data_IF_868437511414
#
_entry.id   IF_868437511414
#
_cell.length_a   1.000
_cell.length_b   1.000
_cell.length_c   1.000
_cell.angle_alpha   90.00
_cell.angle_beta   90.00
_cell.angle_gamma   90.00
#
_symmetry.space_group_name_H-M   'P 1'
#
loop_
_entity.id
_entity.type
_entity.pdbx_description
1 polymer ?
#
# COMPACT_ATOMS: atom_id res chain seq x y z
N UNK A 1 41.31 9.28 24.50
CA UNK A 1 39.95 10.66 23.72
C UNK A 1 39.90 10.31 22.16
N UNK A 2 40.73 9.92 21.03
CA UNK A 2 40.29 9.49 19.91
C UNK A 2 39.67 8.23 19.58
N UNK A 3 40.01 7.62 20.56
CA UNK A 3 39.06 6.63 20.58
C UNK A 3 37.52 6.47 20.87
N UNK A 4 37.17 7.96 22.11
CA UNK A 4 36.07 8.29 22.36
C UNK A 4 35.38 8.71 21.16
N UNK A 5 36.23 9.71 20.42
CA UNK A 5 35.41 10.41 19.92
C UNK A 5 35.11 9.49 18.37
N UNK A 6 35.58 8.83 18.03
CA UNK A 6 35.89 7.77 17.01
C UNK A 6 34.09 6.78 17.49
N UNK A 7 33.97 6.27 18.59
CA UNK A 7 32.41 6.07 18.93
C UNK A 7 31.27 6.92 19.14
N UNK A 8 31.71 8.12 19.47
CA UNK A 8 30.28 8.57 19.05
C UNK A 8 30.49 9.18 17.39
N UNK A 9 30.99 9.19 16.64
CA UNK A 9 30.98 9.38 15.19
C UNK A 9 30.07 8.00 14.44
N UNK A 10 30.39 6.56 15.11
CA UNK A 10 30.02 5.47 14.73
C UNK A 10 28.01 5.59 15.20
N UNK A 11 28.36 6.06 16.39
CA UNK A 11 26.75 6.04 16.96
C UNK A 11 26.00 7.00 16.05
N UNK A 12 26.45 8.02 16.09
CA UNK A 12 25.58 8.86 15.24
C UNK A 12 25.56 8.95 13.59
N UNK A 13 25.91 8.19 12.67
CA UNK A 13 26.05 7.91 12.06
C UNK A 13 25.10 6.92 11.64
N UNK A 14 25.26 5.42 13.00
CA UNK A 14 23.87 4.43 13.01
C UNK A 14 22.60 5.08 13.81
N UNK A 15 22.71 6.54 14.19
CA UNK A 15 21.34 6.99 14.68
C UNK A 15 20.44 7.69 13.36
N UNK A 16 21.70 8.39 12.33
CA UNK A 16 21.58 9.06 11.03
C UNK A 16 20.98 8.14 10.63
N UNK A 17 21.49 6.71 9.95
CA UNK A 17 21.06 5.80 8.97
C UNK A 17 19.28 4.82 9.55
N UNK A 18 19.01 4.96 11.16
CA UNK A 18 18.12 4.72 11.28
C UNK A 18 17.17 5.68 11.38
N UNK A 19 16.67 6.79 11.46
CA UNK A 19 16.51 8.18 11.06
C UNK A 19 15.97 8.14 10.12
N UNK A 20 16.76 7.62 9.07
CA UNK A 20 16.84 7.82 7.13
C UNK A 20 15.65 6.74 7.01
N UNK A 21 16.21 5.45 7.56
CA UNK A 21 15.38 4.25 7.92
C UNK A 21 13.42 4.53 8.01
N UNK A 22 13.75 5.14 9.22
CA UNK A 22 12.58 5.22 9.81
C UNK A 22 11.66 6.33 8.90
N UNK A 23 12.21 7.73 8.43
CA UNK A 23 11.37 8.35 7.63
C UNK A 23 10.97 7.87 6.50
N UNK A 24 11.66 7.10 5.79
CA UNK A 24 11.29 6.33 4.83
C UNK A 24 9.96 5.52 5.03
N UNK A 25 10.07 4.53 5.72
CA UNK A 25 8.75 3.54 6.27
C UNK A 25 7.61 4.26 6.92
N UNK A 26 7.56 5.44 7.36
CA UNK A 26 6.71 6.25 7.20
C UNK A 26 6.04 7.17 6.40
N UNK A 27 6.97 7.46 5.20
CA UNK A 27 6.24 7.48 4.04
C UNK A 27 5.49 6.65 3.07
N UNK A 28 5.83 5.05 3.14
CA UNK A 28 5.75 4.11 2.32
C UNK A 28 4.12 3.92 3.22
N UNK A 29 3.67 4.28 4.44
CA UNK A 29 2.43 3.79 5.26
C UNK A 29 1.35 4.54 4.68
N UNK A 30 1.33 6.27 4.69
CA UNK A 30 0.84 6.99 4.44
C UNK A 30 0.16 7.03 2.79
N UNK A 31 -1.13 6.59 2.36
CA UNK A 31 -1.46 6.70 1.05
C UNK A 31 -1.36 8.24 0.51
N UNK A 32 -1.10 7.85 -1.06
CA UNK A 32 -1.39 9.14 -1.58
C UNK A 32 -1.14 8.22 -3.09
N UNK A 33 -2.22 9.08 -4.21
CA UNK A 33 -2.60 8.40 -5.67
C UNK A 33 -0.77 8.08 -6.20
N UNK A 34 0.06 8.86 -6.17
CA UNK A 34 1.66 9.05 -6.67
C UNK A 34 1.57 7.69 -5.93
N UNK A 35 2.27 7.56 -4.38
CA UNK A 35 2.79 6.57 -3.81
C UNK A 35 1.94 4.81 -4.33
N UNK A 36 0.30 4.82 -4.47
CA UNK A 36 -0.07 3.77 -4.53
C UNK A 36 0.35 3.21 -6.42
N UNK A 37 -0.06 3.87 -7.18
CA UNK A 37 0.90 3.75 -8.54
C UNK A 37 2.37 3.26 -8.37
N UNK A 38 2.91 4.39 -7.89
CA UNK A 38 4.80 4.11 -8.42
C UNK A 38 5.39 2.65 -7.22
N UNK A 39 4.78 2.65 -6.23
CA UNK A 39 5.18 1.04 -5.15
C UNK A 39 3.76 0.26 -5.33
N UNK A 40 3.29 -0.94 -6.97
CA UNK A 40 1.95 -1.51 -6.04
C UNK A 40 2.58 -2.61 -5.06
N UNK A 41 3.63 -3.10 -5.15
CA UNK A 41 4.19 -4.12 -3.83
C UNK A 41 4.00 -3.90 -2.68
N UNK A 42 3.71 -2.33 -2.36
CA UNK A 42 3.69 -2.02 -1.09
C UNK A 42 2.20 -1.13 -0.60
N UNK A 43 1.36 -1.32 -1.78
CA UNK A 43 -0.21 -1.12 -1.66
C UNK A 43 -0.91 -1.47 0.14
N UNK A 44 -0.25 -3.02 0.43
CA UNK A 44 -0.69 -3.22 1.67
C UNK A 44 -0.30 -2.04 3.53
N UNK A 45 0.84 -1.66 2.62
CA UNK A 45 1.40 -0.66 3.58
C UNK A 45 0.49 0.56 3.91
N UNK A 46 -0.47 0.83 2.75
CA UNK A 46 -0.99 2.18 2.26
C UNK A 46 -3.02 1.73 2.61
N UNK A 47 -2.91 0.89 1.92
CA UNK A 47 -4.73 0.26 2.04
C UNK A 47 -5.44 0.81 3.39
N UNK A 48 -4.57 0.57 4.51
CA UNK A 48 -5.95 1.15 6.04
C UNK A 48 -5.65 2.17 5.59
N UNK A 49 -4.84 3.23 5.51
CA UNK A 49 -4.89 5.03 5.38
C UNK A 49 -5.37 5.64 4.18
N UNK A 50 -5.73 4.89 2.96
CA UNK A 50 -6.65 5.17 2.01
C UNK A 50 -8.23 4.87 2.27
N UNK A 51 -8.53 3.28 2.95
CA UNK A 51 -9.79 3.06 3.60
C UNK A 51 -10.53 4.47 4.78
N UNK A 52 -8.83 4.76 5.53
CA UNK A 52 -9.88 5.64 6.44
C UNK A 52 -10.01 6.87 5.77
N UNK A 53 -9.37 7.37 4.59
CA UNK A 53 -9.73 8.92 4.12
C UNK A 53 -10.35 8.61 3.15
N UNK A 54 -10.97 7.70 2.24
CA UNK A 54 -11.53 7.65 1.01
C UNK A 54 -13.17 6.78 1.46
N UNK A 55 -13.89 7.11 1.56
CA UNK A 55 -15.15 6.29 1.44
C UNK A 55 -15.27 5.77 -0.28
N UNK A 56 -14.78 4.32 -0.93
CA UNK A 56 -14.63 3.95 -1.95
C UNK A 56 -16.30 3.66 -2.39
N UNK A 57 -16.86 2.87 -1.54
CA UNK A 57 -18.49 2.52 -1.95
C UNK A 57 -19.35 3.87 -2.58
N UNK A 58 -19.77 3.85 -3.20
CA UNK A 58 -20.61 4.48 -4.22
C UNK A 58 -19.65 5.24 -5.32
N UNK A 59 -18.27 5.19 -4.98
CA UNK A 59 -17.59 5.86 -6.32
C UNK A 59 -17.98 5.21 -7.58
N UNK A 60 -17.79 6.10 -8.42
CA UNK A 60 -17.85 5.80 -9.90
C UNK A 60 -16.34 4.92 -10.15
N UNK A 61 -16.31 3.44 -11.23
CA UNK A 61 -15.05 3.21 -11.79
C UNK A 61 -14.48 4.36 -12.51
N UNK A 62 -14.13 5.23 -13.03
CA UNK A 62 -13.68 6.46 -13.05
C UNK A 62 -13.25 7.27 -12.22
N UNK A 63 -13.81 7.24 -11.31
CA UNK A 63 -13.87 8.41 -10.02
C UNK A 63 -12.51 7.28 -9.41
N UNK A 64 -12.87 5.70 -9.49
CA UNK A 64 -12.01 5.28 -8.83
C UNK A 64 -10.20 5.12 -9.32
N UNK A 65 -10.59 4.82 -11.05
CA UNK A 65 -9.54 4.77 -11.91
C UNK A 65 -8.65 6.55 -11.52
N UNK A 66 -9.18 7.37 -11.31
CA UNK A 66 -8.65 8.51 -11.17
C UNK A 66 -7.93 8.67 -9.96
N UNK A 67 -8.20 7.84 -8.84
CA UNK A 67 -7.92 7.92 -7.73
C UNK A 67 -7.22 6.91 -7.63
N UNK A 68 -6.96 5.75 -7.66
CA UNK A 68 -5.99 4.29 -7.58
C UNK A 68 -5.19 4.62 -8.87
N UNK A 69 -5.18 4.74 -9.89
CA UNK A 69 -4.84 4.28 -11.52
C UNK A 69 -5.83 3.27 -12.16
N UNK A 70 -5.07 2.74 -13.03
CA UNK A 70 -6.02 1.06 -13.63
C UNK A 70 -5.69 0.12 -12.40
N UNK A 71 -6.91 -1.21 -12.79
CA UNK A 71 -6.66 -1.95 -11.79
C UNK A 71 -5.62 -3.23 -12.08
N UNK A 72 -5.58 -4.02 -11.10
CA UNK A 72 -4.25 -4.91 -11.77
C UNK A 72 -4.60 -5.93 -12.87
N UNK A 73 -3.69 -6.34 -14.01
CA UNK A 73 -4.37 -6.93 -14.92
C UNK A 73 -3.81 -8.40 -13.89
N UNK A 74 -4.73 -9.03 -13.64
CA UNK A 74 -4.50 -10.67 -13.46
C UNK A 74 -5.91 -11.29 -13.31
N UNK A 75 -5.67 -12.69 -13.06
CA UNK A 75 -6.82 -13.58 -13.05
C UNK A 75 -7.17 -13.84 -11.34
N UNK A 76 -6.31 -13.36 -10.74
CA UNK A 76 -6.63 -13.49 -8.77
C UNK A 76 -7.48 -12.45 -8.66
N UNK A 77 -8.95 -13.30 -8.49
CA UNK A 77 -10.24 -12.33 -7.66
C UNK A 77 -11.10 -11.75 -8.76
N UNK A 78 -10.12 -11.52 -10.17
CA UNK A 78 -10.50 -10.57 -10.96
C UNK A 78 -12.33 -11.24 -11.88
N UNK A 79 -13.24 -10.76 -11.99
CA UNK A 79 -14.36 -11.18 -12.95
C UNK A 79 -14.53 -9.85 -13.00
N UNK A 80 -16.10 -9.84 -14.36
CA UNK A 80 -16.43 -8.91 -15.14
C UNK A 80 -16.78 -7.71 -14.46
N UNK A 81 -17.51 -7.80 -13.17
CA UNK A 81 -18.16 -6.80 -12.80
C UNK A 81 -16.97 -6.16 -11.37
N UNK A 82 -15.65 -6.30 -11.48
CA UNK A 82 -14.68 -6.01 -10.33
C UNK A 82 -13.73 -5.50 -10.87
N UNK A 83 -12.76 -4.13 -10.10
CA UNK A 83 -12.10 -3.73 -10.00
C UNK A 83 -11.11 -4.43 -9.01
N UNK A 84 -9.67 -5.29 -8.87
CA UNK A 84 -8.75 -5.52 -8.23
C UNK A 84 -7.33 -5.48 -8.83
N UNK A 85 -6.95 -4.86 -6.92
CA UNK A 85 -5.44 -4.13 -6.99
C UNK A 85 -4.71 -5.18 -6.31
N UNK A 86 -3.64 -5.37 -6.67
CA UNK A 86 -2.57 -5.95 -6.14
C UNK A 86 -2.06 -5.17 -4.41
N UNK A 87 -2.04 -6.01 -3.45
CA UNK A 87 -1.76 -4.57 -2.33
C UNK A 87 -0.15 -5.27 -2.05
N UNK A 88 0.60 -6.31 -2.03
CA UNK A 88 1.63 -7.13 -2.06
C UNK A 88 1.28 -8.33 -0.78
N UNK A 89 2.98 -9.04 -0.82
CA UNK A 89 2.59 -9.62 0.55
C UNK A 89 1.69 -9.93 1.59
N UNK A 90 1.18 -10.81 2.12
CA UNK A 90 0.55 -11.15 3.55
C UNK A 90 1.07 -10.38 4.57
N UNK A 91 0.48 -9.34 5.25
CA UNK A 91 0.89 -9.19 6.95
C UNK A 91 1.31 -10.09 7.43
N UNK A 92 2.43 -10.58 7.98
CA UNK A 92 2.69 -11.20 9.02
C UNK A 92 3.84 -11.46 9.27
N UNK A 93 4.67 -12.50 9.85
CA UNK A 93 5.90 -13.27 10.73
C UNK A 93 6.51 -13.50 9.36
N UNK A 94 5.62 -14.61 8.89
CA UNK A 94 6.02 -14.88 7.41
C UNK A 94 4.74 -14.75 6.67
N UNK A 95 4.87 -14.23 5.48
CA UNK A 95 4.27 -13.93 4.42
C UNK A 95 4.64 -14.55 3.13
N UNK A 96 3.43 -15.84 2.85
CA UNK A 96 3.43 -16.95 1.87
C UNK A 96 2.82 -16.25 0.81
N UNK A 97 1.24 -15.66 1.19
CA UNK A 97 0.39 -15.25 0.32
C UNK A 97 0.45 -13.76 -0.10
N UNK A 98 -0.51 -13.22 -0.79
CA UNK A 98 -0.75 -11.99 -1.17
C UNK A 98 -2.04 -11.25 -0.53
N UNK A 99 -2.33 -10.43 -0.56
CA UNK A 99 -3.50 -9.51 -0.47
C UNK A 99 -3.86 -8.76 -1.37
N UNK A 100 -5.03 -8.47 -1.55
CA UNK A 100 -5.82 -7.79 -3.06
C UNK A 100 -6.94 -7.09 -2.27
N UNK A 101 -6.84 -5.92 -2.70
CA UNK A 101 -8.18 -4.89 -2.25
C UNK A 101 -9.28 -5.27 -3.77
N UNK A 102 -10.28 -5.59 -3.83
CA UNK A 102 -11.61 -6.26 -4.61
C UNK A 102 -12.34 -5.29 -4.15
N UNK A 103 -12.89 -4.60 -4.92
CA UNK A 103 -14.26 -3.77 -5.10
C UNK A 103 -15.08 -4.54 -6.26
N UNK A 104 -16.22 -4.59 -6.09
CA UNK A 104 -17.71 -4.83 -6.59
C UNK A 104 -18.10 -3.85 -6.88
N UNK A 105 -18.70 -4.20 -8.68
CA UNK A 105 -19.07 -3.10 -9.39
C UNK A 105 -20.28 -3.39 -9.40
N UNK A 106 -21.91 -2.69 -9.66
CA UNK A 106 -22.63 -3.18 -10.36
C UNK A 106 -23.15 -1.76 -10.89
N UNK A 107 -24.00 -1.20 -12.25
CA UNK A 107 -24.01 -0.19 -12.52
C UNK A 107 -23.20 0.95 -12.53
N UNK A 108 -21.76 0.32 -12.86
CA UNK A 108 -20.85 1.52 -12.89
C UNK A 108 -20.68 2.15 -11.44
N UNK A 109 -21.17 1.58 -10.39
CA UNK A 109 -20.37 2.21 -8.92
C UNK A 109 -20.13 0.94 -8.26
N UNK A 110 -19.41 1.21 -6.92
CA UNK A 110 -18.53 0.58 -6.17
C UNK A 110 -19.85 -0.12 -5.20
N UNK A 111 -19.96 -1.02 -4.99
CA UNK A 111 -20.78 -1.44 -3.80
C UNK A 111 -20.09 -1.99 -3.16
N UNK A 112 -19.41 -2.85 -2.69
CA UNK A 112 -19.04 -3.54 -1.88
C UNK A 112 -17.35 -3.45 -2.13
N UNK A 113 -16.33 -3.27 -0.45
CA UNK A 113 -15.25 -3.18 -0.90
C UNK A 113 -14.45 -4.38 0.16
N UNK A 114 -13.75 -4.95 -0.39
CA UNK A 114 -12.74 -6.12 0.93
C UNK A 114 -11.57 -6.46 0.68
N UNK A 115 -10.65 -6.90 1.18
CA UNK A 115 -9.77 -7.30 1.26
C UNK A 115 -9.51 -8.72 1.42
N UNK A 116 -8.80 -9.11 0.40
CA UNK A 116 -8.80 -11.08 0.31
C UNK A 116 -7.62 -11.30 0.10
N UNK A 117 -7.39 -12.88 0.38
CA UNK A 117 -6.20 -13.58 0.35
C UNK A 117 -6.21 -14.43 -0.08
N UNK A 118 -4.97 -14.83 -1.42
CA UNK A 118 -4.94 -16.13 -2.00
C UNK A 118 -4.13 -17.76 -1.77
#
# INVERSE_FOLDING_TARGET
MKEMIYKYRILFIIGFVLLFLFGRNILIHRFSSESWQKYPEKRVDMVDDLLSKYELMGMTQEEVISLLGQSTDTEYFKTENNMVYYLGPERGLISIDSEWLVLEVQKNQITKVNILRD
#
